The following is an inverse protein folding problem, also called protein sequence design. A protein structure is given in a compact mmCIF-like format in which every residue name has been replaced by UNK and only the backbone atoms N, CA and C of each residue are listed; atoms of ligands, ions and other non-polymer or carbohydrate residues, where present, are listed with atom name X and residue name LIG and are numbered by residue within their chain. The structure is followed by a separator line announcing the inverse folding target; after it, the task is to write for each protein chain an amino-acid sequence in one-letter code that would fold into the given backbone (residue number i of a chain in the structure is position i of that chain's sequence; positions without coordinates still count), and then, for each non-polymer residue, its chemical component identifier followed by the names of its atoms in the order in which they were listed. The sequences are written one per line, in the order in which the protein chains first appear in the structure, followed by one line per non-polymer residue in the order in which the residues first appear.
data_IF_898539747997
#
_entry.id   IF_898539747997
#
_cell.length_a   1.000
_cell.length_b   1.000
_cell.length_c   1.000
_cell.angle_alpha   90.00
_cell.angle_beta   90.00
_cell.angle_gamma   90.00
#
_symmetry.space_group_name_H-M   'P 1'
#
loop_
_entity.id
_entity.type
_entity.pdbx_description
1 polymer ?
#
# COMPACT_ATOMS: atom_id res chain seq x y z
N UNK A 1 -25.19 -56.24 -11.83
CA UNK A 1 -26.39 -55.36 -11.87
C UNK A 1 -26.88 -55.15 -10.66
N UNK A 2 -27.68 -56.29 -10.09
CA UNK A 2 -28.88 -56.21 -8.73
C UNK A 2 -27.53 -55.36 -7.87
N UNK A 3 -26.25 -55.86 -7.67
CA UNK A 3 -26.16 -55.38 -6.44
C UNK A 3 -24.95 -54.39 -6.38
N UNK A 4 -24.79 -54.14 -7.65
CA UNK A 4 -24.42 -53.00 -8.20
C UNK A 4 -25.42 -51.51 -7.75
N UNK A 5 -26.24 -51.90 -8.28
CA UNK A 5 -27.33 -50.77 -8.10
C UNK A 5 -28.01 -50.75 -6.57
N UNK A 6 -27.66 -51.62 -5.61
CA UNK A 6 -28.06 -51.42 -4.46
C UNK A 6 -26.62 -50.48 -3.82
N UNK A 7 -25.59 -51.17 -4.43
CA UNK A 7 -24.24 -50.15 -3.76
C UNK A 7 -24.51 -48.58 -4.04
N UNK A 8 -24.52 -48.56 -5.10
CA UNK A 8 -25.33 -47.00 -5.87
C UNK A 8 -26.01 -46.72 -5.00
N UNK A 9 -27.10 -47.16 -4.40
CA UNK A 9 -28.29 -46.28 -3.89
C UNK A 9 -27.78 -45.69 -2.31
N UNK A 10 -26.67 -46.84 -1.68
CA UNK A 10 -26.17 -46.48 -0.65
C UNK A 10 -25.24 -45.50 -0.20
N UNK A 11 -25.14 -45.40 -1.57
CA UNK A 11 -23.82 -44.74 -2.20
C UNK A 11 -24.21 -42.77 -2.49
N UNK A 12 -25.21 -42.70 -2.77
CA UNK A 12 -25.75 -41.27 -3.71
C UNK A 12 -26.09 -40.34 -2.39
N UNK A 13 -26.69 -40.93 -0.54
CA UNK A 13 -26.80 -39.82 0.06
C UNK A 13 -25.03 -39.24 0.22
N UNK A 14 -23.87 -40.03 0.07
CA UNK A 14 -22.61 -40.00 0.37
C UNK A 14 -22.19 -38.58 -0.84
N UNK A 15 -22.60 -39.18 -1.94
CA UNK A 15 -22.44 -38.18 -3.10
C UNK A 15 -23.28 -37.33 -3.20
N UNK A 16 -24.04 -36.92 -2.96
CA UNK A 16 -25.04 -35.18 -2.29
C UNK A 16 -24.07 -34.44 -1.83
N UNK A 17 -23.99 -35.45 -0.26
CA UNK A 17 -23.72 -34.08 0.68
C UNK A 17 -21.85 -34.11 0.21
N UNK A 18 -21.55 -34.71 -0.53
CA UNK A 18 -19.81 -34.14 -1.05
C UNK A 18 -20.23 -32.97 -2.22
N UNK A 19 -21.12 -33.48 -3.31
CA UNK A 19 -21.42 -32.37 -4.32
C UNK A 19 -21.97 -30.54 -3.61
N UNK A 20 -22.44 -31.18 -2.48
CA UNK A 20 -23.30 -30.07 -1.94
C UNK A 20 -22.19 -29.01 -0.92
N UNK A 21 -21.39 -29.79 -0.53
CA UNK A 21 -19.52 -29.30 0.31
C UNK A 21 -19.04 -28.78 -1.39
N UNK A 22 -18.81 -29.64 -2.20
CA UNK A 22 -18.09 -29.13 -3.59
C UNK A 22 -18.68 -27.21 -4.04
N UNK A 23 -19.56 -27.46 -3.96
CA UNK A 23 -20.80 -26.40 -4.40
C UNK A 23 -20.55 -24.74 -3.90
N UNK A 24 -20.42 -25.27 -1.90
CA UNK A 24 -20.35 -24.02 -1.19
C UNK A 24 -18.90 -24.07 -1.15
N UNK A 25 -17.99 -24.77 -0.93
CA UNK A 25 -16.39 -24.01 -1.04
C UNK A 25 -16.25 -23.53 -2.65
N UNK A 26 -16.94 -24.23 -3.76
CA UNK A 26 -16.49 -23.48 -5.44
C UNK A 26 -16.61 -22.02 -5.07
N UNK A 27 -18.42 -21.70 -4.54
CA UNK A 27 -19.25 -20.81 -4.42
C UNK A 27 -18.60 -19.38 -3.60
N UNK A 28 -17.86 -20.01 -2.10
CA UNK A 28 -16.86 -19.46 -1.21
C UNK A 28 -15.33 -18.79 -1.96
N UNK A 29 -14.77 -19.49 -2.65
CA UNK A 29 -13.74 -19.41 -3.68
C UNK A 29 -13.34 -18.58 -4.89
N UNK A 30 -15.12 -18.28 -5.29
CA UNK A 30 -15.24 -17.77 -6.74
C UNK A 30 -15.78 -16.70 -6.27
N UNK A 31 -16.39 -16.22 -4.85
CA UNK A 31 -16.52 -14.36 -4.39
C UNK A 31 -15.28 -14.01 -3.92
N UNK A 32 -14.78 -15.25 -3.09
CA UNK A 32 -13.01 -14.63 -2.73
C UNK A 32 -12.07 -13.97 -4.12
N UNK A 33 -12.06 -14.62 -4.78
CA UNK A 33 -11.43 -14.18 -5.81
C UNK A 33 -11.87 -12.69 -6.84
N UNK A 34 -13.50 -13.03 -6.81
CA UNK A 34 -14.08 -11.57 -7.54
C UNK A 34 -13.48 -10.26 -6.28
N UNK A 35 -13.99 -10.64 -5.73
CA UNK A 35 -13.17 -9.42 -4.56
C UNK A 35 -11.92 -9.24 -4.78
N UNK A 36 -10.91 -10.05 -5.36
CA UNK A 36 -9.81 -9.74 -5.39
C UNK A 36 -9.37 -9.21 -6.56
N UNK A 37 -9.70 -9.96 -7.43
CA UNK A 37 -9.91 -9.20 -8.94
C UNK A 37 -10.27 -7.50 -8.92
N UNK A 38 -11.09 -7.53 -8.70
CA UNK A 38 -12.34 -6.31 -8.22
C UNK A 38 -11.09 -5.08 -7.68
N UNK A 39 -10.58 -5.92 -6.49
CA UNK A 39 -9.42 -4.80 -5.62
C UNK A 39 -8.20 -4.51 -6.88
N UNK A 40 -7.96 -5.81 -7.20
CA UNK A 40 -6.69 -5.60 -8.28
C UNK A 40 -6.98 -4.43 -9.34
N UNK A 41 -8.52 -4.76 -9.89
CA UNK A 41 -8.36 -3.91 -11.32
C UNK A 41 -8.94 -2.46 -10.36
N UNK A 42 -9.32 -2.16 -9.61
CA UNK A 42 -9.29 -0.98 -8.90
C UNK A 42 -8.14 -0.12 -8.50
N UNK A 43 -6.97 -1.06 -8.01
CA UNK A 43 -5.72 -0.64 -7.76
C UNK A 43 -5.16 0.09 -9.13
N UNK A 44 -5.41 -1.05 -9.63
CA UNK A 44 -4.34 -1.08 -11.16
C UNK A 44 -4.58 0.19 -12.21
N UNK A 45 -6.04 0.78 -11.88
CA UNK A 45 -6.69 1.88 -12.31
C UNK A 45 -6.01 3.30 -12.06
N UNK A 46 -5.48 3.00 -10.80
CA UNK A 46 -5.27 4.10 -10.43
C UNK A 46 -3.99 4.74 -11.03
N UNK A 47 -4.25 5.93 -11.60
CA UNK A 47 -3.42 7.06 -12.18
C UNK A 47 -2.40 7.37 -11.49
N UNK A 48 -0.98 7.64 -11.37
CA UNK A 48 -0.32 8.37 -10.57
C UNK A 48 0.15 9.67 -10.98
N UNK A 49 -0.10 10.38 -10.70
CA UNK A 49 -0.29 11.83 -11.04
C UNK A 49 1.58 11.80 -11.03
N UNK A 50 1.64 12.68 -12.99
CA UNK A 50 3.49 13.40 -12.90
C UNK A 50 3.29 14.40 -12.13
N UNK A 51 4.60 14.29 -11.49
CA UNK A 51 5.12 15.46 -10.76
C UNK A 51 5.53 16.96 -11.81
N UNK A 52 5.21 18.11 -10.94
CA UNK A 52 5.49 19.00 -11.67
C UNK A 52 6.94 19.66 -11.41
N UNK A 53 7.78 19.99 -12.23
CA UNK A 53 9.05 20.39 -12.39
C UNK A 53 9.38 20.85 -11.19
N UNK A 54 9.28 21.46 -10.42
CA UNK A 54 9.28 21.74 -9.19
C UNK A 54 8.86 21.08 -7.93
N UNK A 55 8.04 19.88 -7.73
CA UNK A 55 7.92 18.87 -7.19
C UNK A 55 8.61 17.53 -7.51
N UNK A 56 9.33 17.71 -8.68
CA UNK A 56 10.20 16.45 -8.62
C UNK A 56 11.50 16.86 -8.63
N UNK A 57 12.13 18.57 -8.68
CA UNK A 57 13.19 18.71 -7.64
C UNK A 57 13.34 18.33 -6.31
N UNK A 58 12.28 19.08 -5.40
CA UNK A 58 11.88 18.68 -4.15
C UNK A 58 12.24 17.19 -3.64
N UNK A 59 11.28 16.27 -4.52
CA UNK A 59 11.37 14.85 -4.38
C UNK A 59 12.91 14.65 -4.45
N UNK A 60 13.67 14.81 -5.02
CA UNK A 60 14.88 14.41 -5.34
C UNK A 60 15.75 15.23 -3.98
N UNK A 61 15.76 16.47 -3.84
CA UNK A 61 16.29 16.20 -2.65
C UNK A 61 15.52 15.65 -1.04
N UNK A 62 14.53 15.26 -1.29
CA UNK A 62 13.87 14.79 -0.05
C UNK A 62 14.75 13.51 -0.06
N UNK A 63 15.08 12.63 -1.53
CA UNK A 63 15.13 11.65 -1.60
C UNK A 63 16.96 11.63 -1.14
N UNK A 64 17.72 12.40 -1.33
CA UNK A 64 19.01 12.43 -1.09
C UNK A 64 18.94 12.80 0.79
N UNK A 65 18.42 13.72 1.29
CA UNK A 65 18.24 13.46 2.28
C UNK A 65 18.05 12.03 3.17
N UNK A 66 17.07 11.51 2.53
CA UNK A 66 16.93 9.93 2.96
C UNK A 66 18.20 9.19 3.35
N UNK A 67 18.67 9.14 1.57
CA UNK A 67 19.71 8.77 1.36
C UNK A 67 21.15 9.10 2.72
N UNK A 68 20.77 10.00 3.22
CA UNK A 68 22.31 10.53 4.12
C UNK A 68 21.68 10.20 5.33
N UNK A 69 20.37 9.88 5.95
CA UNK A 69 19.75 9.75 6.62
C UNK A 69 19.50 11.07 7.61
N UNK A 70 18.94 11.63 6.66
CA UNK A 70 18.83 13.08 7.29
C UNK A 70 17.33 13.44 6.95
N UNK A 71 16.33 12.82 7.93
CA UNK A 71 14.79 12.90 7.85
C UNK A 71 14.10 14.00 8.19
N UNK A 72 14.84 14.81 9.33
CA UNK A 72 14.70 16.29 9.38
C UNK A 72 14.65 17.24 7.93
N UNK A 73 15.86 17.08 7.57
CA UNK A 73 16.35 17.71 6.28
C UNK A 73 15.27 17.44 5.06
N UNK A 74 14.72 16.10 5.11
CA UNK A 74 14.08 15.61 3.81
C UNK A 74 12.32 16.02 4.01
N UNK A 75 11.82 16.11 5.53
CA UNK A 75 10.76 17.30 5.68
C UNK A 75 10.65 18.64 5.27
N UNK A 76 12.35 19.53 5.77
CA UNK A 76 12.33 20.68 5.07
C UNK A 76 11.91 20.96 3.93
N UNK A 77 12.61 20.08 3.34
CA UNK A 77 12.66 20.16 1.30
C UNK A 77 10.85 20.16 1.09
N UNK A 78 10.33 19.08 1.76
CA UNK A 78 8.82 18.65 0.72
C UNK A 78 7.65 19.87 1.62
N UNK A 79 8.67 20.78 2.96
CA UNK A 79 7.67 22.10 3.64
C UNK A 79 7.82 22.96 2.88
N UNK A 80 8.65 23.20 1.97
CA UNK A 80 9.03 24.63 1.90
C UNK A 80 8.16 25.50 0.84
N UNK A 81 7.71 24.63 -0.08
CA UNK A 81 6.67 25.31 -0.91
C UNK A 81 5.46 24.67 -0.53
N UNK A 82 3.86 25.51 -0.38
CA UNK A 82 2.68 24.53 0.26
C UNK A 82 2.37 23.98 -1.35
N UNK A 83 2.15 24.32 -2.21
CA UNK A 83 1.98 23.85 -3.52
C UNK A 83 2.59 22.76 -3.55
N UNK A 84 3.55 22.53 -3.69
CA UNK A 84 4.84 21.45 -3.76
C UNK A 84 4.41 20.52 -2.90
N UNK A 85 4.22 20.78 -1.71
CA UNK A 85 3.67 19.83 -0.50
C UNK A 85 2.03 19.49 -0.92
N UNK A 86 1.03 19.92 -1.08
CA UNK A 86 -0.01 19.29 -1.73
C UNK A 86 0.17 18.60 -2.91
N UNK A 87 1.34 18.86 -3.77
CA UNK A 87 1.28 17.92 -5.15
C UNK A 87 1.66 16.67 -4.63
N UNK A 88 3.11 16.20 -4.21
CA UNK A 88 4.01 15.75 -2.87
C UNK A 88 2.47 15.12 -2.47
N UNK A 89 2.04 15.23 -1.65
CA UNK A 89 0.54 14.58 -0.56
C UNK A 89 -0.52 13.83 -1.68
N UNK A 90 -0.66 14.13 -2.64
CA UNK A 90 -1.44 13.97 -3.70
C UNK A 90 -0.86 12.77 -4.43
N UNK A 91 0.40 12.83 -5.03
CA UNK A 91 1.00 11.51 -5.21
C UNK A 91 1.02 10.62 -4.49
N UNK A 92 1.37 11.00 -3.48
CA UNK A 92 2.05 9.82 -2.16
C UNK A 92 0.37 9.39 -1.86
N UNK A 93 -0.54 9.89 -1.94
CA UNK A 93 -1.77 9.31 -1.80
C UNK A 93 -2.38 8.30 -3.15
N UNK A 94 -1.42 8.26 -4.20
CA UNK A 94 -2.11 7.63 -5.62
C UNK A 94 -0.83 6.59 -5.56
N UNK A 95 -0.16 6.83 -5.12
CA UNK A 95 1.12 5.57 -4.92
C UNK A 95 0.55 4.37 -3.43
N UNK A 96 0.06 5.31 -2.47
CA UNK A 96 -0.37 4.45 -1.09
C UNK A 96 -1.59 3.70 -1.89
N UNK A 97 -2.36 4.20 -2.36
CA UNK A 97 -3.72 3.62 -3.15
C UNK A 97 -3.79 2.40 -4.43
N UNK A 98 -2.57 2.55 -5.01
CA UNK A 98 -2.49 1.35 -6.17
C UNK A 98 -1.23 0.73 -5.36
N UNK A 99 -0.07 0.77 -4.80
CA UNK A 99 0.54 -0.13 -3.94
C UNK A 99 0.20 -0.56 -2.73
N UNK A 100 -0.83 0.15 -1.83
CA UNK A 100 -0.58 -0.08 -0.63
C UNK A 100 0.10 0.77 0.33
N UNK A 101 -0.51 1.12 1.14
CA UNK A 101 0.06 2.22 2.53
C UNK A 101 1.36 2.22 3.15
N UNK A 102 1.94 0.73 2.94
CA UNK A 102 3.56 0.35 3.50
C UNK A 102 4.34 -0.55 2.78
N UNK A 103 3.96 -0.91 1.78
CA UNK A 103 4.08 -1.96 1.15
C UNK A 103 5.79 -1.46 0.38
N UNK A 104 6.10 -0.21 0.00
CA UNK A 104 7.47 0.14 -0.03
C UNK A 104 8.53 0.49 0.83
N UNK A 105 8.10 0.90 2.14
CA UNK A 105 8.64 0.77 3.06
C UNK A 105 9.99 0.00 3.76
N UNK A 106 9.96 -1.09 3.18
CA UNK A 106 10.82 -2.56 3.55
C UNK A 106 11.91 -2.48 2.64
N UNK A 107 13.13 -2.56 3.67
CA UNK A 107 14.34 -2.84 3.20
C UNK A 107 14.69 -3.63 2.01
N UNK A 108 14.10 -4.58 2.10
CA UNK A 108 14.12 -5.57 0.81
C UNK A 108 13.31 -4.61 -0.39
N UNK A 109 12.45 -3.97 -0.43
CA UNK A 109 12.23 -3.08 -1.67
C UNK A 109 12.82 -1.58 -1.74
N UNK A 110 13.97 -1.60 -1.62
CA UNK A 110 14.47 -0.66 -1.75
C UNK A 110 14.83 -0.86 -3.67
N UNK A 111 15.50 -1.54 -3.62
CA UNK A 111 15.77 -1.89 -5.51
C UNK A 111 13.87 -1.92 -6.13
N UNK A 112 14.67 -1.72 -7.29
CA UNK A 112 13.14 -1.89 -8.49
C UNK A 112 13.47 -3.99 -8.77
N UNK A 113 13.13 -4.46 -7.86
CA UNK A 113 13.64 -5.98 -8.31
C UNK A 113 12.99 -6.79 -6.86
N UNK A 114 12.61 -8.12 -7.55
CA UNK A 114 12.22 -8.68 -6.36
C UNK A 114 10.59 -9.10 -5.84
N UNK A 115 10.11 -9.81 -5.49
CA UNK A 115 8.24 -10.14 -5.60
C UNK A 115 7.76 -9.39 -5.48
N UNK A 116 7.77 -8.02 -4.33
CA UNK A 116 7.08 -7.02 -4.61
C UNK A 116 7.24 -6.24 -5.74
N UNK A 117 8.33 -5.87 -6.60
CA UNK A 117 8.36 -5.31 -7.56
C UNK A 117 7.70 -6.24 -8.89
N UNK A 118 7.63 -7.10 -8.94
CA UNK A 118 7.32 -8.39 -9.68
C UNK A 118 5.39 -8.45 -9.81
N UNK A 119 5.29 -8.30 -8.49
CA UNK A 119 3.62 -8.05 -8.22
C UNK A 119 3.07 -6.63 -8.74
N UNK A 120 3.90 -5.87 -8.25
CA UNK A 120 3.39 -4.26 -9.16
C UNK A 120 3.44 -4.49 -10.45
N UNK A 121 4.68 -5.40 -11.71
CA UNK A 121 4.69 -4.89 -12.64
C UNK A 121 3.76 -6.28 -13.28
N UNK A 122 3.22 -6.58 -12.58
CA UNK A 122 2.44 -7.83 -13.09
C UNK A 122 1.40 -7.18 -14.34
N UNK A 123 1.71 -7.88 -15.84
CA UNK A 123 0.57 -7.90 -16.45
C UNK A 123 0.98 -6.00 -17.18
N UNK A 124 2.18 -5.48 -16.81
CA UNK A 124 2.57 -4.08 -17.52
C UNK A 124 3.56 -4.65 -18.62
N UNK A 125 3.65 -3.88 -20.00
CA UNK A 125 4.28 -4.08 -20.76
C UNK A 125 6.06 -3.22 -20.52
N UNK A 126 6.61 -4.20 -21.34
CA UNK A 126 7.88 -3.83 -20.70
C UNK A 126 8.82 -2.02 -20.45
N UNK A 127 7.67 -1.48 -21.74
CA UNK A 127 8.48 -0.12 -21.37
C UNK A 127 7.52 0.57 -20.23
N UNK A 128 6.09 -0.18 -19.54
CA UNK A 128 5.67 0.44 -18.26
C UNK A 128 6.73 -0.12 -17.51
N UNK A 129 7.30 -1.26 -17.35
CA UNK A 129 7.84 -2.00 -16.53
C UNK A 129 9.29 -1.01 -15.99
N UNK A 130 9.81 -0.31 -17.57
CA UNK A 130 10.99 0.59 -17.70
C UNK A 130 10.57 1.81 -16.39
N UNK A 131 9.37 2.15 -17.03
CA UNK A 131 9.10 3.72 -16.35
C UNK A 131 8.92 3.21 -14.58
N UNK A 132 7.84 2.08 -14.46
CA UNK A 132 8.31 1.35 -12.88
C UNK A 132 9.13 1.80 -12.43
N UNK A 133 10.40 1.26 -12.95
CA UNK A 133 11.64 0.85 -12.21
C UNK A 133 12.18 1.87 -12.22
N UNK A 134 12.22 3.24 -12.96
CA UNK A 134 12.89 4.28 -13.03
C UNK A 134 11.84 5.12 -11.79
N UNK A 135 10.53 5.47 -11.70
CA UNK A 135 9.82 5.99 -10.80
C UNK A 135 9.73 5.39 -9.27
N UNK A 136 10.33 4.03 -9.12
CA UNK A 136 10.54 3.39 -7.86
C UNK A 136 10.89 4.04 -6.45
N UNK A 137 12.45 4.67 -7.00
CA UNK A 137 13.26 4.96 -5.81
C UNK A 137 12.39 6.35 -5.46
N UNK A 138 11.76 7.34 -6.42
CA UNK A 138 10.93 8.53 -5.98
C UNK A 138 9.71 7.75 -5.23
N UNK A 139 8.79 7.03 -5.76
CA UNK A 139 7.50 6.32 -5.17
C UNK A 139 7.60 5.74 -3.32
N UNK A 140 8.97 5.25 -3.17
CA UNK A 140 9.97 4.81 -1.91
C UNK A 140 9.81 5.85 -1.10
N UNK A 141 10.68 7.06 -1.06
CA UNK A 141 11.10 8.72 -0.67
C UNK A 141 9.83 8.83 -0.53
N UNK A 142 8.90 9.13 -0.99
CA UNK A 142 7.25 9.27 -1.19
C UNK A 142 6.72 8.42 0.01
N UNK A 143 6.86 7.42 0.38
CA UNK A 143 6.26 6.39 1.28
C UNK A 143 7.01 6.70 2.73
N UNK A 144 7.98 6.88 2.68
CA UNK A 144 8.92 6.65 3.79
C UNK A 144 8.53 8.45 4.35
N UNK A 145 8.60 10.20 3.61
CA UNK A 145 8.59 11.12 3.87
C UNK A 145 7.21 11.13 4.65
N UNK A 146 6.19 10.27 3.81
CA UNK A 146 4.58 10.53 4.58
C UNK A 146 5.00 9.84 5.42
N UNK A 147 5.33 8.51 6.00
CA UNK A 147 5.46 7.72 6.96
C UNK A 147 6.19 8.28 8.15
N UNK A 148 7.16 9.30 8.22
CA UNK A 148 7.59 10.17 9.04
C UNK A 148 7.13 11.28 9.30
N UNK A 149 6.28 12.31 8.27
CA UNK A 149 5.42 13.11 8.84
C UNK A 149 4.02 12.53 9.77
N UNK A 150 3.83 11.69 9.28
CA UNK A 150 2.69 11.17 10.41
C UNK A 150 2.84 10.61 11.86
N UNK A 151 4.74 10.21 11.77
CA UNK A 151 4.75 10.10 13.57
C UNK A 151 5.45 11.47 13.84
N UNK A 152 5.88 12.59 13.27
CA UNK A 152 6.39 13.99 13.70
C UNK A 152 5.00 14.20 14.09
N UNK A 153 3.68 14.46 13.71
CA UNK A 153 2.38 14.65 13.68
C UNK A 153 1.66 14.25 15.39
N UNK A 154 2.04 12.66 15.55
CA UNK A 154 1.68 11.78 16.30
C UNK A 154 2.56 12.52 17.68
N UNK A 155 3.70 12.24 17.48
CA UNK A 155 4.59 13.00 18.77
C UNK A 155 4.36 13.88 18.96
N UNK A 156 3.93 14.99 18.16
CA UNK A 156 3.43 16.42 18.77
C UNK A 156 1.89 16.93 19.21
N UNK A 157 1.29 15.99 19.22
CA UNK A 157 -0.15 15.56 19.43
C UNK A 157 0.21 15.10 20.64
N UNK A 158 0.63 13.94 21.12
CA UNK A 158 1.29 12.99 22.65
C UNK A 158 1.91 14.74 23.76
N UNK A 159 2.83 15.32 22.87
CA UNK A 159 3.09 16.03 23.72
C UNK A 159 2.47 17.50 24.16
N UNK A 160 1.64 17.57 23.45
CA UNK A 160 0.42 18.57 23.62
C UNK A 160 -0.40 18.37 24.71
N UNK A 161 -0.82 16.80 24.79
CA UNK A 161 -1.60 16.20 25.60
C UNK A 161 -1.07 16.22 26.72
N UNK A 162 0.44 15.75 26.64
CA UNK A 162 1.06 15.55 27.92
C UNK A 162 1.15 17.27 29.24
N UNK A 163 1.30 18.28 28.19
CA UNK A 163 1.50 19.58 28.46
C UNK A 163 -0.06 20.04 29.14
N UNK A 164 -0.64 19.87 28.73
CA UNK A 164 -2.08 19.90 29.19
C UNK A 164 -2.59 19.20 30.13
N UNK A 165 -2.05 18.32 30.68
CA UNK A 165 -2.28 17.46 32.04
C UNK A 165 -1.52 17.88 33.06
N UNK A 166 -0.36 18.12 32.82
CA UNK A 166 0.78 18.90 33.76
C UNK A 166 0.34 19.85 34.14
N UNK A 167 -0.61 21.04 33.14
CA UNK A 167 -0.76 22.21 33.44
C UNK A 167 -2.37 21.82 34.52
N UNK A 168 -3.00 21.32 34.24
CA UNK A 168 -4.44 21.06 35.15
C UNK A 168 -3.79 20.72 36.24
N UNK A 169 -2.79 19.65 36.63
CA UNK A 169 -2.26 18.80 37.76
C UNK A 169 -1.91 19.94 38.79
N UNK A 170 -1.06 20.72 38.49
CA UNK A 170 -0.66 22.03 38.84
C UNK A 170 -1.51 23.26 39.35
N UNK A 171 -2.36 23.46 38.64
CA UNK A 171 -3.98 23.91 39.44
C UNK A 171 -4.69 24.13 40.08
N UNK A 172 -4.37 22.21 41.20
CA UNK A 172 -4.95 21.80 41.99
C UNK A 172 -4.99 21.67 43.37
N UNK A 173 -3.72 22.27 43.80
CA UNK A 173 -2.50 23.23 44.85
C UNK A 173 -3.42 24.07 45.55
#
# INVERSE_FOLDING_TARGET
DREDRRVAEVNVPALRKDLERYLDIRERATAKYRLEEEGHRKRTSIDIPSLSPAAARAMEKVRDAIDRNDLPAALGFALADRVVKAELDTFNKAVSERFGERTLLGNAVKDPSGSTFDKAAHGMSPGDREKLSTAWPTMRAGQQLAAHERTQQALKQSEALRQTQTKSQGLKQ
#
